data_IF_859194453282
#
_entry.id   IF_859194453282
#
_cell.length_a   1.000
_cell.length_b   1.000
_cell.length_c   1.000
_cell.angle_alpha   90.00
_cell.angle_beta   90.00
_cell.angle_gamma   90.00
#
_symmetry.space_group_name_H-M   'P 1'
#
loop_
_entity.id
_entity.type
_entity.pdbx_description
1 polymer ?
#
# COMPACT_ATOMS: atom_id res chain seq x y z
N UNK A 1 4.44 -4.63 -19.76
CA UNK A 1 5.34 -6.11 -20.07
C UNK A 1 4.50 -6.80 -19.58
N UNK A 2 4.49 -8.01 -19.20
CA UNK A 2 3.55 -8.80 -18.52
C UNK A 2 4.27 -9.19 -16.84
N UNK A 3 3.23 -9.06 -15.91
CA UNK A 3 3.65 -9.23 -14.45
C UNK A 3 4.48 -10.43 -13.86
N UNK A 4 5.30 -10.77 -13.46
CA UNK A 4 6.36 -11.44 -13.06
C UNK A 4 5.90 -12.35 -12.03
N UNK A 5 4.85 -12.92 -11.94
CA UNK A 5 4.75 -13.72 -10.25
C UNK A 5 5.77 -13.60 -8.79
N UNK A 6 7.06 -14.11 -9.44
CA UNK A 6 8.53 -14.80 -9.01
C UNK A 6 8.76 -13.01 -8.35
N UNK A 7 8.82 -12.42 -9.34
CA UNK A 7 9.39 -10.61 -9.52
C UNK A 7 8.54 -10.28 -7.94
N UNK A 8 7.29 -10.26 -8.00
CA UNK A 8 6.08 -9.67 -7.24
C UNK A 8 6.18 -10.17 -6.09
N UNK A 9 6.28 -11.67 -6.01
CA UNK A 9 6.30 -12.13 -4.63
C UNK A 9 7.33 -11.55 -3.90
N UNK A 10 8.72 -11.28 -4.25
CA UNK A 10 10.13 -10.85 -3.45
C UNK A 10 9.53 -9.73 -3.36
N UNK A 11 8.53 -8.72 -3.42
CA UNK A 11 7.77 -7.43 -3.22
C UNK A 11 6.70 -7.35 -2.26
N UNK A 12 6.61 -8.75 -1.68
CA UNK A 12 5.33 -8.92 -1.03
C UNK A 12 4.33 -8.74 -2.05
N UNK A 13 3.74 -8.81 -3.40
CA UNK A 13 2.73 -9.06 -3.60
C UNK A 13 2.23 -10.52 -4.20
N UNK A 14 0.89 -10.83 -3.02
CA UNK A 14 0.32 -12.04 -3.28
C UNK A 14 -0.42 -12.09 -4.66
N UNK A 15 0.37 -12.56 -5.54
CA UNK A 15 -0.72 -12.49 -6.83
C UNK A 15 -1.95 -13.90 -7.17
N UNK A 16 -1.66 -14.74 -6.19
CA UNK A 16 -2.75 -15.69 -6.18
C UNK A 16 -4.15 -14.80 -5.34
N UNK A 17 -3.75 -14.59 -4.15
CA UNK A 17 -4.58 -13.45 -3.07
C UNK A 17 -5.12 -12.65 -4.41
N UNK A 18 -3.96 -11.83 -4.62
CA UNK A 18 -5.14 -10.87 -5.30
C UNK A 18 -5.71 -10.87 -6.72
N UNK A 19 -5.68 -12.03 -7.07
CA UNK A 19 -6.36 -12.88 -8.55
C UNK A 19 -8.02 -13.18 -7.67
N UNK A 20 -7.68 -13.70 -6.22
CA UNK A 20 -8.99 -14.35 -5.35
C UNK A 20 -10.08 -13.05 -4.65
N UNK A 21 -9.21 -11.88 -4.60
CA UNK A 21 -10.09 -10.55 -3.94
C UNK A 21 -10.27 -9.95 -5.41
N UNK A 22 -10.29 -10.41 -6.83
CA UNK A 22 -10.64 -9.56 -7.98
C UNK A 22 -11.51 -10.68 -8.66
N UNK A 23 -12.44 -11.68 -8.36
CA UNK A 23 -13.34 -12.64 -8.55
C UNK A 23 -12.53 -14.12 -9.28
N UNK A 24 -11.36 -14.53 -9.04
CA UNK A 24 -10.37 -15.08 -9.72
C UNK A 24 -10.18 -14.83 -10.90
N UNK A 25 -10.31 -12.94 -11.70
CA UNK A 25 -10.31 -12.50 -12.74
C UNK A 25 -8.59 -12.06 -12.63
N UNK A 26 -7.59 -12.74 -13.35
CA UNK A 26 -6.85 -11.63 -12.84
C UNK A 26 -6.26 -10.92 -14.22
N UNK A 27 -6.84 -10.72 -15.13
CA UNK A 27 -6.70 -9.46 -16.17
C UNK A 27 -7.31 -8.42 -15.09
N UNK A 28 -8.48 -8.51 -14.43
CA UNK A 28 -8.86 -7.47 -13.75
C UNK A 28 -7.91 -7.21 -12.46
N UNK A 29 -7.31 -8.37 -12.11
CA UNK A 29 -6.65 -8.13 -11.27
C UNK A 29 -5.17 -6.93 -11.47
N UNK A 30 -4.63 -7.35 -12.59
CA UNK A 30 -3.44 -6.87 -13.59
C UNK A 30 -3.65 -5.20 -13.56
N UNK A 31 -4.99 -5.57 -13.92
CA UNK A 31 -5.45 -3.63 -14.44
C UNK A 31 -5.71 -3.06 -12.60
N UNK A 32 -6.30 -3.66 -11.59
CA UNK A 32 -6.20 -2.37 -10.48
C UNK A 32 -4.79 -2.75 -10.23
N UNK A 33 -3.96 -3.94 -9.95
CA UNK A 33 -2.27 -3.29 -9.35
C UNK A 33 -1.46 -2.32 -10.59
N UNK A 34 -1.79 -2.00 -11.57
CA UNK A 34 -1.12 -0.75 -12.22
C UNK A 34 -1.62 0.10 -11.69
N UNK A 35 -3.02 0.76 -11.19
CA UNK A 35 -3.30 2.13 -10.86
C UNK A 35 -2.72 2.14 -9.20
N UNK A 36 -1.99 1.05 -8.24
CA UNK A 36 -1.77 1.53 -7.58
C UNK A 36 -0.53 2.51 -7.60
N UNK A 37 0.63 2.68 -8.56
CA UNK A 37 1.32 3.63 -8.30
C UNK A 37 0.85 5.11 -8.47
N UNK A 38 -0.46 5.47 -9.20
CA UNK A 38 -1.64 6.58 -8.78
C UNK A 38 -2.55 6.25 -7.86
N UNK A 39 -2.17 5.62 -6.23
CA UNK A 39 -3.04 5.77 -5.04
C UNK A 39 -3.08 7.30 -4.22
N UNK A 40 -3.66 7.76 -4.53
CA UNK A 40 -3.55 8.87 -3.48
C UNK A 40 -4.25 9.33 -2.36
N UNK A 41 -4.55 7.80 -1.92
CA UNK A 41 -4.37 8.10 -0.32
C UNK A 41 -3.23 8.00 0.56
N UNK A 42 -2.37 7.52 -0.15
CA UNK A 42 -0.70 7.23 0.72
C UNK A 42 -0.51 9.10 0.24
N UNK A 43 -0.50 9.52 -0.69
CA UNK A 43 -0.40 10.85 -0.89
C UNK A 43 -1.01 11.79 0.19
N UNK A 44 -2.31 11.88 0.20
CA UNK A 44 -2.66 12.23 1.17
C UNK A 44 -2.64 11.86 3.25
N UNK A 45 -2.31 10.87 3.32
CA UNK A 45 -1.74 10.60 4.67
C UNK A 45 -0.35 11.15 5.14
N UNK A 46 0.84 11.17 3.99
CA UNK A 46 2.23 12.22 3.81
C UNK A 46 1.55 13.35 4.03
N UNK A 47 0.66 14.00 3.65
CA UNK A 47 0.53 15.52 4.02
C UNK A 47 -0.24 15.69 5.20
N UNK A 48 -0.98 14.80 5.89
CA UNK A 48 -1.52 14.79 6.96
C UNK A 48 -0.72 14.95 7.87
N UNK A 49 0.41 13.93 7.73
CA UNK A 49 1.56 13.40 9.11
C UNK A 49 2.26 14.36 9.04
N UNK A 50 2.96 15.36 7.59
CA UNK A 50 3.77 16.29 7.24
C UNK A 50 3.17 17.17 8.33
N UNK A 51 1.47 17.76 8.50
CA UNK A 51 1.08 18.97 9.20
C UNK A 51 1.27 18.47 10.73
N UNK A 52 1.78 17.42 10.93
CA UNK A 52 1.30 16.86 12.53
C UNK A 52 -0.33 16.67 12.75
N UNK A 53 -1.08 16.43 11.83
CA UNK A 53 -2.37 16.22 11.97
C UNK A 53 -2.86 14.90 12.36
N UNK A 54 -2.47 14.08 13.75
CA UNK A 54 -3.12 12.44 13.06
C UNK A 54 -4.56 11.91 13.03
N UNK A 55 -5.70 13.41 13.59
CA UNK A 55 -6.76 13.03 13.49
C UNK A 55 -7.22 13.00 11.60
N UNK A 56 -6.65 14.20 11.38
CA UNK A 56 -6.88 13.97 9.39
C UNK A 56 -6.15 12.92 8.72
N UNK A 57 -5.27 12.29 9.14
CA UNK A 57 -4.29 11.54 8.65
C UNK A 57 -4.78 9.97 8.69
N UNK A 58 -5.71 9.75 9.71
CA UNK A 58 -6.10 8.19 10.22
C UNK A 58 -7.22 7.76 8.81
N UNK A 59 -8.11 9.14 8.41
CA UNK A 59 -9.33 7.93 7.26
C UNK A 59 -7.91 7.68 5.92
N UNK A 60 -6.79 8.53 5.81
CA UNK A 60 -6.16 8.12 4.74
C UNK A 60 -5.22 7.27 4.68
N UNK A 61 -5.26 7.05 6.17
CA UNK A 61 -4.26 5.87 6.56
C UNK A 61 -5.15 4.34 6.54
N UNK A 62 -6.48 4.60 6.90
CA UNK A 62 -6.66 3.60 6.19
C UNK A 62 -7.63 2.96 5.00
N UNK A 63 -7.90 4.27 4.03
CA UNK A 63 -7.76 4.03 3.11
C UNK A 63 -6.66 3.38 2.44
N UNK A 64 -5.63 4.36 2.53
CA UNK A 64 -4.26 3.38 2.22
C UNK A 64 -4.05 1.50 2.22
N UNK A 65 -4.27 1.25 3.74
CA UNK A 65 -4.35 -0.09 4.08
C UNK A 65 -5.56 -0.75 3.38
N UNK A 66 -6.68 -0.25 3.33
CA UNK A 66 -7.59 -0.75 2.42
C UNK A 66 -7.02 -0.97 1.31
N UNK A 67 -6.51 -0.27 0.73
CA UNK A 67 -6.24 0.17 -0.82
C UNK A 67 -5.08 -1.40 -1.23
N UNK A 68 -4.33 -1.50 0.04
CA UNK A 68 -3.07 -2.71 0.07
C UNK A 68 -3.82 -4.01 0.60
N UNK A 69 -4.57 -3.98 1.30
CA UNK A 69 -5.32 -5.16 0.95
C UNK A 69 -6.00 -5.59 0.04
N UNK A 70 -6.82 -5.30 -0.87
CA UNK A 70 -7.60 -5.09 -1.87
C UNK A 70 -6.38 -5.52 -3.37
N UNK A 71 -5.45 -5.06 -3.18
CA UNK A 71 -4.14 -5.62 -4.03
C UNK A 71 -3.06 -6.51 -3.53
N UNK A 72 -3.60 -7.44 -2.46
CA UNK A 72 -2.57 -8.23 -1.68
C UNK A 72 -1.16 -7.68 -1.24
N UNK A 73 -1.44 -6.68 -1.06
CA UNK A 73 0.42 -6.29 -1.10
C UNK A 73 0.97 -6.23 0.99
N UNK A 74 1.15 -7.80 1.14
CA UNK A 74 0.88 -7.90 2.03
C UNK A 74 2.08 -7.27 3.34
N UNK A 75 3.31 -6.91 2.75
CA UNK A 75 4.17 -6.26 3.51
C UNK A 75 3.70 -4.95 3.69
N UNK A 76 3.44 -4.41 2.40
CA UNK A 76 2.52 -2.96 2.74
C UNK A 76 1.83 -2.74 3.82
N UNK A 77 0.49 -3.61 3.69
CA UNK A 77 -0.49 -3.65 4.64
C UNK A 77 0.11 -3.86 5.69
N UNK A 78 0.96 -4.66 6.08
CA UNK A 78 1.11 -4.96 7.85
C UNK A 78 1.54 -3.33 8.22
N UNK A 79 2.91 -2.76 7.30
CA UNK A 79 3.11 -1.39 7.61
C UNK A 79 2.13 -0.57 7.97
N UNK A 80 1.12 -0.19 6.49
CA UNK A 80 -0.11 0.44 7.09
C UNK A 80 -0.66 0.07 8.21
N UNK A 81 -1.07 -1.08 8.50
CA UNK A 81 -1.61 -1.45 9.85
C UNK A 81 -0.95 -0.50 11.37
N UNK A 82 0.54 -0.61 10.83
CA UNK A 82 0.84 -0.09 11.94
C UNK A 82 0.99 1.55 12.43
N UNK A 83 1.24 2.16 11.20
CA UNK A 83 0.23 3.41 10.99
C UNK A 83 -0.67 3.93 11.46
N UNK A 84 -1.82 2.83 10.98
CA UNK A 84 -3.00 3.18 11.53
C UNK A 84 -3.35 3.02 12.92
N UNK A 85 -2.73 2.20 13.48
CA UNK A 85 -2.58 1.98 15.27
C UNK A 85 -2.13 3.11 16.01
N UNK A 86 -1.07 3.37 15.49
CA UNK A 86 -0.32 4.84 15.76
C UNK A 86 -1.86 5.61 16.22
N UNK A 87 -2.21 6.19 14.81
CA UNK A 87 -3.01 7.21 14.41
C UNK A 87 -4.35 6.80 15.31
N UNK A 88 -4.75 5.45 15.70
CA UNK A 88 -6.16 5.76 16.21
C UNK A 88 -5.84 5.92 17.91
N UNK A 89 -4.84 5.79 18.34
CA UNK A 89 -3.96 5.99 19.82
C UNK A 89 -4.03 7.61 19.66
N UNK A 90 -4.15 8.47 18.64
CA UNK A 90 -4.17 9.97 18.62
C UNK A 90 -2.05 10.22 18.59
N UNK A 91 -1.99 9.79 18.20
CA UNK A 91 -0.10 9.55 18.08
C UNK A 91 -0.01 9.61 16.36
N UNK A 92 1.12 10.33 16.13
CA UNK A 92 1.84 10.17 14.95
C UNK A 92 2.94 8.98 15.00
N UNK A 93 3.01 8.25 13.89
CA UNK A 93 4.04 7.06 13.64
C UNK A 93 5.21 7.60 13.40
N UNK A 94 6.18 6.76 14.48
CA UNK A 94 7.69 6.86 14.12
C UNK A 94 7.83 7.30 13.02
N UNK A 95 8.80 7.97 12.68
CA UNK A 95 9.77 8.14 11.63
C UNK A 95 10.28 7.17 10.79
N UNK A 96 10.65 6.00 11.81
CA UNK A 96 11.43 4.75 11.22
C UNK A 96 10.54 3.64 10.50
N UNK A 97 8.99 3.80 11.06
CA UNK A 97 8.27 2.98 10.36
C UNK A 97 7.52 3.93 8.67
N UNK A 98 7.47 5.05 9.41
CA UNK A 98 6.98 6.21 7.62
C UNK A 98 8.40 5.98 6.55
N UNK A 99 9.45 6.02 7.35
CA UNK A 99 10.63 5.14 5.90
C UNK A 99 10.57 4.02 5.58
N UNK A 100 9.92 2.93 6.79
CA UNK A 100 9.59 1.41 6.09
C UNK A 100 8.75 1.36 4.92
N UNK A 101 7.75 1.92 5.38
CA UNK A 101 6.33 2.41 4.64
C UNK A 101 6.65 2.87 2.92
N UNK A 102 7.93 3.93 3.03
CA UNK A 102 8.07 4.72 1.86
C UNK A 102 9.06 3.80 1.24
N UNK A 103 9.44 3.04 1.79
CA UNK A 103 10.93 2.41 0.95
C UNK A 103 10.08 0.74 0.34
N UNK A 104 9.01 0.18 1.40
CA UNK A 104 8.13 -0.51 0.88
C UNK A 104 7.47 -0.48 -0.36
N UNK A 105 6.23 0.85 -0.90
CA UNK A 105 6.02 1.50 -1.58
C UNK A 105 6.45 1.62 -2.59
N UNK A 106 7.90 2.42 -2.85
CA UNK A 106 8.95 2.35 -3.71
C UNK A 106 9.41 1.50 -4.33
N UNK A 107 9.72 0.19 -3.42
CA UNK A 107 9.89 -0.56 -4.18
C UNK A 107 9.16 -1.53 -4.88
N UNK A 108 7.54 -1.69 -4.58
CA UNK A 108 6.41 -1.58 -5.84
C UNK A 108 6.50 -1.06 -6.66
N UNK A 109 5.79 0.26 -6.50
CA UNK A 109 6.06 1.42 -7.50
C UNK A 109 6.95 1.25 -8.88
N UNK A 110 8.50 0.36 -8.75
CA UNK A 110 9.70 0.87 -9.65
C UNK A 110 9.55 -0.54 -9.91
N UNK A 111 8.85 -1.27 -9.29
CA UNK A 111 8.65 -2.51 -10.47
C UNK A 111 7.20 -2.54 -11.15
N UNK A 112 5.99 -2.04 -10.48
CA UNK A 112 4.89 -1.84 -11.50
C UNK A 112 4.64 -0.51 -12.59
N UNK A 113 6.18 0.30 -12.70
CA UNK A 113 5.95 1.48 -13.68
C UNK A 113 7.05 0.17 -15.07
N UNK A 114 8.06 -0.75 -14.52
CA UNK A 114 8.52 -0.88 -15.55
C UNK A 114 8.08 -2.59 -16.13
N UNK A 115 6.89 -2.99 -15.33
CA UNK A 115 6.34 -3.93 -15.36
C UNK A 115 4.92 -3.95 -16.99
#
# INVERSE_FOLDING_TARGET
MAISRREALKRGISYGTGVINHGNDSIAYDRALKTFPADDSYVALRAAIAEGDAESALPAAQAFRKRCGELALSELYLRAAAVVAALEEGSLPPVEELDALDAARAGIVAYLERA
#
